data_IF_029378213684
#
_entry.id   IF_029378213684
#
_cell.length_a   1.000
_cell.length_b   1.000
_cell.length_c   1.000
_cell.angle_alpha   90.00
_cell.angle_beta   90.00
_cell.angle_gamma   90.00
#
_symmetry.space_group_name_H-M   'P 1'
#
loop_
_entity.id
_entity.type
_entity.pdbx_description
1 polymer ?
#
# COMPACT_ATOMS: atom_id res chain seq x y z
N UNK A 1 13.54 10.06 -1.36
CA UNK A 1 14.69 10.05 -2.21
C UNK A 1 15.37 8.42 -1.97
N UNK A 2 15.47 8.33 -0.87
CA UNK A 2 16.44 7.35 -0.76
C UNK A 2 15.84 5.88 -0.06
N UNK A 3 14.35 5.37 -0.43
CA UNK A 3 13.59 4.25 -0.88
C UNK A 3 13.96 3.73 -1.85
N UNK A 4 13.83 4.65 -3.13
CA UNK A 4 14.36 4.33 -4.36
C UNK A 4 15.74 3.74 -4.64
N UNK A 5 16.74 4.52 -3.90
CA UNK A 5 18.26 4.16 -3.73
C UNK A 5 18.83 3.11 -3.28
N UNK A 6 17.99 2.43 -2.67
CA UNK A 6 18.23 0.75 -1.84
C UNK A 6 17.63 0.47 -2.29
N UNK A 7 16.20 0.33 -3.58
CA UNK A 7 15.67 -0.80 -3.73
C UNK A 7 16.26 -1.10 -5.48
N UNK A 8 16.99 -0.49 -5.89
CA UNK A 8 18.29 -0.81 -7.23
C UNK A 8 17.35 -0.24 -8.61
N UNK A 9 16.26 -0.06 -8.48
CA UNK A 9 15.39 0.52 -9.58
C UNK A 9 16.20 1.96 -10.26
N UNK A 10 16.15 1.59 -12.09
CA UNK A 10 16.79 2.42 -12.71
C UNK A 10 15.66 3.23 -13.22
N UNK A 11 15.49 4.44 -12.26
CA UNK A 11 14.66 5.69 -12.45
C UNK A 11 14.94 6.61 -13.33
N UNK A 12 16.09 6.41 -13.95
CA UNK A 12 16.54 7.23 -15.56
C UNK A 12 15.85 6.69 -16.88
N UNK A 13 15.11 5.19 -17.21
CA UNK A 13 13.77 5.43 -17.93
C UNK A 13 12.24 5.27 -17.43
N UNK A 14 12.19 6.40 -15.97
CA UNK A 14 11.16 6.85 -15.74
C UNK A 14 10.80 7.90 -15.84
N UNK A 15 10.10 8.64 -16.68
CA UNK A 15 9.88 10.27 -17.00
C UNK A 15 8.66 10.66 -16.64
N UNK A 16 8.65 10.57 -15.11
CA UNK A 16 7.69 10.90 -14.40
C UNK A 16 7.66 10.88 -12.69
N UNK A 17 7.26 11.92 -12.55
CA UNK A 17 7.51 12.01 -11.05
C UNK A 17 6.48 10.83 -9.96
N UNK A 18 6.78 10.08 -9.20
CA UNK A 18 6.42 9.43 -8.33
C UNK A 18 6.30 9.73 -6.60
N UNK A 19 5.62 9.54 -5.72
CA UNK A 19 5.42 9.84 -4.54
C UNK A 19 4.89 8.19 -3.57
N UNK A 20 5.56 7.95 -2.67
CA UNK A 20 5.02 6.35 -2.19
C UNK A 20 4.20 7.32 -0.71
N UNK A 21 3.58 6.51 -0.38
CA UNK A 21 2.21 6.44 0.64
C UNK A 21 2.69 5.35 1.17
N UNK A 22 3.02 5.30 2.29
CA UNK A 22 3.06 4.33 3.41
C UNK A 22 1.84 4.13 4.36
N UNK A 23 1.33 3.35 4.22
CA UNK A 23 0.23 3.00 4.96
C UNK A 23 0.27 1.66 6.50
N UNK A 24 -0.17 1.83 7.34
CA UNK A 24 0.44 1.24 8.60
C UNK A 24 -1.66 1.05 8.80
N UNK A 25 -1.62 -0.68 9.07
CA UNK A 25 -2.58 -1.29 8.91
C UNK A 25 -2.63 -2.02 10.44
N UNK A 26 -3.76 -2.19 11.81
CA UNK A 26 -3.76 -2.98 12.72
C UNK A 26 -4.13 -4.28 12.53
N UNK A 27 -3.43 -5.45 12.26
CA UNK A 27 -3.97 -6.95 12.31
C UNK A 27 -3.78 -7.74 13.41
N UNK A 28 -5.37 -7.88 13.51
CA UNK A 28 -5.74 -9.09 15.38
C UNK A 28 -6.12 -9.89 14.83
N UNK A 29 -5.73 -11.17 15.03
CA UNK A 29 -6.32 -12.65 14.74
C UNK A 29 -6.97 -12.49 16.25
N UNK A 30 -8.35 -12.77 15.72
CA UNK A 30 -9.54 -13.01 16.51
C UNK A 30 -10.04 -14.77 17.18
N UNK A 31 -9.38 -15.05 16.65
CA UNK A 31 -9.71 -16.40 16.22
C UNK A 31 -8.34 -17.35 17.38
N UNK A 32 -9.44 -18.58 17.56
CA UNK A 32 -8.29 -20.09 18.33
C UNK A 32 -7.30 -20.28 17.48
N UNK A 33 -7.70 -20.21 15.99
CA UNK A 33 -6.50 -21.01 15.15
C UNK A 33 -5.25 -19.65 14.60
N UNK A 34 -4.06 -20.62 14.11
CA UNK A 34 -3.35 -19.57 13.61
C UNK A 34 -4.31 -18.93 12.11
N UNK A 35 -3.74 -17.76 11.88
CA UNK A 35 -4.41 -17.70 10.30
C UNK A 35 -3.01 -16.72 9.60
N UNK A 36 -3.29 -17.67 8.17
CA UNK A 36 -2.66 -16.31 6.89
C UNK A 36 -3.59 -15.49 6.88
N UNK A 37 -2.99 -14.38 6.44
CA UNK A 37 -3.43 -13.30 5.61
C UNK A 37 -3.15 -12.84 4.68
N UNK A 38 -3.71 -13.31 3.34
CA UNK A 38 -2.97 -12.40 2.36
C UNK A 38 -3.43 -10.86 2.12
N UNK A 39 -2.40 -9.97 2.14
CA UNK A 39 -2.79 -8.65 2.25
C UNK A 39 -2.49 -7.92 0.63
N UNK A 40 -2.67 -8.88 -0.26
CA UNK A 40 -2.83 -8.10 -1.82
C UNK A 40 -4.25 -7.66 -2.12
N UNK A 41 -5.39 -7.70 -1.35
CA UNK A 41 -6.48 -7.65 -1.39
C UNK A 41 -6.77 -6.17 -0.98
N UNK A 42 -5.98 -5.41 0.04
CA UNK A 42 -6.15 -4.32 0.37
C UNK A 42 -5.34 -3.12 -0.59
N UNK A 43 -6.10 -2.09 -1.37
CA UNK A 43 -5.52 -0.85 -2.17
C UNK A 43 -5.99 0.17 -1.62
N UNK A 44 -5.19 0.96 -2.12
CA UNK A 44 -5.34 2.93 -2.19
C UNK A 44 -6.08 3.09 -3.10
N UNK A 45 -7.30 3.84 -2.67
CA UNK A 45 -7.85 4.71 -3.33
C UNK A 45 -7.89 6.27 -3.35
N UNK A 46 -7.78 6.50 -4.30
CA UNK A 46 -8.32 8.41 -4.52
C UNK A 46 -9.33 8.79 -5.31
N UNK A 47 -9.64 10.17 -5.37
CA UNK A 47 -10.80 10.36 -6.89
C UNK A 47 -10.23 9.91 -8.09
N UNK A 48 -10.88 8.68 -8.68
CA UNK A 48 -10.44 8.77 -9.81
C UNK A 48 -9.10 7.63 -10.32
N UNK A 49 -8.53 7.13 -9.03
CA UNK A 49 -7.01 6.53 -8.89
C UNK A 49 -7.52 5.60 -8.03
N UNK A 50 -7.23 4.05 -8.11
CA UNK A 50 -6.54 3.44 -7.26
C UNK A 50 -5.03 2.32 -7.46
N UNK A 51 -4.80 2.45 -6.74
CA UNK A 51 -3.65 1.60 -6.33
C UNK A 51 -3.18 0.23 -5.25
N UNK A 52 -2.78 -0.38 -5.94
CA UNK A 52 -2.35 -1.54 -5.22
C UNK A 52 -0.82 -1.70 -4.20
N UNK A 53 -0.54 -2.42 -3.33
CA UNK A 53 0.52 -2.52 -3.04
C UNK A 53 1.68 -2.43 -3.20
N UNK A 54 2.68 -1.82 -3.57
CA UNK A 54 3.96 -1.72 -4.57
C UNK A 54 4.95 -3.07 -3.74
N UNK A 55 4.63 -3.89 -4.62
CA UNK A 55 5.82 -5.51 -4.33
C UNK A 55 6.93 -5.13 -4.39
N UNK A 56 7.25 -4.32 -5.46
CA UNK A 56 8.65 -3.75 -5.94
C UNK A 56 9.60 -3.36 -4.55
N UNK A 57 9.15 -2.02 -3.99
CA UNK A 57 9.22 -1.59 -2.88
C UNK A 57 8.87 -2.45 -1.63
N UNK A 58 8.27 -3.22 -1.63
CA UNK A 58 7.98 -4.12 -0.05
C UNK A 58 9.46 -5.54 -0.33
N UNK A 59 9.18 -5.75 -1.74
CA UNK A 59 10.29 -6.71 -1.70
C UNK A 59 11.73 -6.44 -1.62
N UNK A 60 11.83 -4.63 -1.59
CA UNK A 60 13.10 -4.34 -1.37
C UNK A 60 13.28 -3.61 -0.45
N UNK A 61 12.37 -3.69 0.49
CA UNK A 61 12.72 -2.86 1.90
C UNK A 61 11.70 -4.47 3.30
N UNK A 62 12.11 -5.43 3.14
CA UNK A 62 11.40 -5.89 4.11
C UNK A 62 11.51 -6.23 5.38
N UNK A 63 12.44 -5.56 5.84
CA UNK A 63 12.49 -4.87 7.33
C UNK A 63 11.55 -3.44 7.96
N UNK A 64 11.47 -3.07 7.02
CA UNK A 64 10.41 -1.70 7.14
C UNK A 64 8.93 -2.32 6.47
N UNK A 65 8.76 -3.40 5.70
CA UNK A 65 7.53 -3.30 5.41
C UNK A 65 6.97 -4.74 5.53
N UNK A 66 5.83 -4.80 5.94
CA UNK A 66 5.17 -6.44 5.87
C UNK A 66 5.47 -7.07 4.98
N UNK A 67 4.66 -8.65 5.45
CA UNK A 67 4.74 -9.35 4.24
C UNK A 67 3.76 -9.30 3.39
N UNK A 68 3.78 -9.65 1.83
CA UNK A 68 2.22 -10.14 1.13
C UNK A 68 1.70 -11.21 1.82
N UNK A 69 1.52 -11.82 2.50
CA UNK A 69 0.97 -12.81 3.68
C UNK A 69 1.55 -13.13 4.64
N UNK A 70 0.57 -12.13 5.82
CA UNK A 70 0.82 -12.13 7.52
C UNK A 70 0.36 -13.27 8.16
N UNK A 71 1.14 -13.70 8.81
CA UNK A 71 1.00 -15.38 9.73
C UNK A 71 0.39 -14.04 10.90
N UNK A 72 -0.80 -14.64 11.93
CA UNK A 72 -1.16 -14.54 13.10
C UNK A 72 -1.48 -15.39 13.89
N UNK A 73 -0.58 -15.61 15.12
CA UNK A 73 -1.14 -16.70 16.36
C UNK A 73 -2.83 -15.99 16.89
N UNK A 74 -3.19 -17.10 17.66
CA UNK A 74 -4.46 -16.87 18.20
C UNK A 74 -3.94 -15.85 19.05
N UNK A 75 -5.09 -14.80 18.99
CA UNK A 75 -4.89 -13.30 19.68
C UNK A 75 -3.88 -12.38 19.82
N UNK A 76 -3.25 -12.97 18.65
CA UNK A 76 -2.26 -11.90 17.90
C UNK A 76 -2.72 -10.40 17.36
N UNK A 77 -1.81 -8.91 18.26
CA UNK A 77 -1.95 -8.55 17.33
C UNK A 77 -0.99 -6.95 16.89
N UNK A 78 -0.54 -7.22 15.40
CA UNK A 78 0.31 -6.74 14.84
C UNK A 78 0.18 -5.42 13.88
N UNK A 79 0.73 -4.23 14.25
CA UNK A 79 0.89 -3.16 12.79
C UNK A 79 1.86 -3.14 12.55
N UNK A 80 1.59 -3.59 10.97
CA UNK A 80 2.51 -3.75 9.75
C UNK A 80 2.37 -2.22 8.71
N UNK A 81 2.96 -2.58 7.98
CA UNK A 81 2.87 -0.54 6.93
C UNK A 81 3.49 -1.89 5.48
N UNK A 82 2.40 -0.90 4.53
CA UNK A 82 2.38 -1.32 3.19
C UNK A 82 3.23 0.13 2.38
N UNK A 83 3.68 -0.10 1.54
CA UNK A 83 4.03 1.12 0.37
C UNK A 83 2.98 1.21 -0.78
N UNK A 84 2.61 2.47 -1.12
CA UNK A 84 1.49 2.09 -2.03
C UNK A 84 2.00 3.66 -3.05
N UNK A 85 1.99 2.97 -4.41
CA UNK A 85 2.87 3.84 -5.56
C UNK A 85 1.93 4.98 -5.76
N UNK A 86 1.72 6.13 -6.02
CA UNK A 86 1.43 7.30 -6.91
C UNK A 86 2.22 7.78 -7.79
N UNK A 87 1.74 7.88 -9.23
CA UNK A 87 2.26 8.24 -10.30
C UNK A 87 1.66 9.21 -11.08
N UNK A 88 2.54 10.51 -11.14
CA UNK A 88 2.29 11.77 -11.47
C UNK A 88 1.03 11.76 -12.78
N UNK A 89 1.67 10.85 -13.77
CA UNK A 89 0.71 10.86 -15.28
C UNK A 89 -0.54 9.81 -14.92
N UNK A 90 -0.80 9.73 -13.68
CA UNK A 90 -2.38 9.59 -13.32
C UNK A 90 -2.96 10.46 -13.38
N UNK A 91 -2.49 11.81 -13.09
CA UNK A 91 -2.82 12.90 -12.83
C UNK A 91 -2.64 14.24 -13.65
N UNK A 92 -3.79 15.24 -13.03
CA UNK A 92 -3.29 16.49 -14.50
C UNK A 92 -2.31 16.91 -13.50
N UNK A 93 -1.42 18.08 -14.05
CA UNK A 93 -0.71 18.75 -13.67
C UNK A 93 -1.26 19.55 -12.34
N UNK A 94 -2.25 20.10 -12.51
CA UNK A 94 -3.02 20.81 -11.39
C UNK A 94 -3.00 19.75 -10.00
N UNK A 95 -3.59 18.73 -10.17
CA UNK A 95 -3.91 17.69 -9.42
C UNK A 95 -3.18 17.22 -8.14
N UNK A 96 -1.77 16.80 -9.27
CA UNK A 96 -0.42 16.53 -8.84
C UNK A 96 -0.03 17.42 -7.63
N UNK A 97 0.24 18.94 -8.00
CA UNK A 97 0.83 19.97 -7.31
C UNK A 97 0.11 19.73 -5.99
N UNK A 98 -1.64 19.29 -6.04
CA UNK A 98 -1.86 19.32 -4.34
C UNK A 98 -2.48 17.54 -4.24
N UNK A 99 -1.86 16.74 -4.36
CA UNK A 99 -1.91 15.27 -3.94
C UNK A 99 -1.76 14.86 -2.74
N UNK A 100 -0.92 15.69 -1.84
CA UNK A 100 -0.89 15.77 -0.43
C UNK A 100 -2.09 16.00 0.15
N UNK A 101 -3.04 16.73 -0.22
CA UNK A 101 -3.99 17.35 -0.01
C UNK A 101 -5.21 16.24 0.01
N UNK A 102 -4.37 15.85 -0.96
CA UNK A 102 -5.81 14.51 -1.34
C UNK A 102 -6.55 13.49 -0.09
N UNK A 103 -7.81 13.13 -0.33
CA UNK A 103 -8.40 12.03 0.58
C UNK A 103 -7.93 10.69 -0.11
N UNK A 104 -7.79 9.98 0.72
CA UNK A 104 -7.10 8.72 0.52
C UNK A 104 -8.10 7.39 1.38
N UNK A 105 -8.43 6.86 0.31
CA UNK A 105 -9.54 5.38 1.66
C UNK A 105 -8.58 4.37 1.23
N UNK A 106 -8.60 3.32 2.45
CA UNK A 106 -8.14 1.89 2.26
C UNK A 106 -9.47 1.55 2.11
N UNK A 107 -9.21 0.65 0.67
CA UNK A 107 -10.07 -0.69 0.04
C UNK A 107 -10.06 -1.86 0.42
N UNK A 108 -10.69 -3.13 0.61
CA UNK A 108 -11.09 -4.51 0.64
C UNK A 108 -11.45 -4.70 -0.86
N UNK A 109 -11.03 -4.95 -2.15
CA UNK A 109 -11.58 -5.45 -3.24
C UNK A 109 -12.09 -7.25 -3.39
N UNK A 110 -13.02 -7.08 -3.34
CA UNK A 110 -13.78 -8.62 -3.48
C UNK A 110 -15.12 -8.68 -4.25
N UNK A 111 -14.33 -8.88 -5.93
CA UNK A 111 -15.58 -8.79 -7.03
C UNK A 111 -16.30 -9.56 -6.55
N UNK A 112 -18.19 -8.68 -6.96
CA UNK A 112 -17.71 -7.63 -7.68
C UNK A 112 -18.09 -5.97 -6.67
N UNK A 113 -17.65 -6.33 -5.73
CA UNK A 113 -18.10 -5.39 -4.28
C UNK A 113 -16.85 -5.01 -3.91
N UNK A 114 -16.66 -4.00 -3.59
CA UNK A 114 -15.27 -2.89 -2.92
C UNK A 114 -16.05 -2.27 -1.67
N UNK A 115 -15.71 -2.57 -0.38
CA UNK A 115 -15.71 -2.77 0.60
C UNK A 115 -14.57 -1.28 0.86
N UNK A 116 -15.15 0.09 1.60
CA UNK A 116 -14.13 1.04 1.81
C UNK A 116 -13.81 0.50 3.68
N UNK A 117 -12.57 0.79 3.81
CA UNK A 117 -12.31 0.66 5.51
C UNK A 117 -12.15 1.81 5.77
N UNK A 118 -13.18 2.31 6.86
CA UNK A 118 -13.13 3.64 7.05
C UNK A 118 -12.03 3.22 8.44
N UNK A 119 -11.36 4.69 8.47
CA UNK A 119 -10.70 4.66 9.31
C UNK A 119 -10.72 5.60 10.85
#
# INVERSE_FOLDING_TARGET
>A
MEIYENSGIDTSKVNYDTKIIEVSVCLKNTTEEEKEVPITYLSLETTGVGTAISQELLMGNSEHYGSMVEKLEPGEEKVVTYPYEICSIWFHKKDWKNIEMRSFWMTFASYPDKIVLYL
#
